data_IF_289705514074
#
_entry.id   IF_289705514074
#
_cell.length_a   1.000
_cell.length_b   1.000
_cell.length_c   1.000
_cell.angle_alpha   90.00
_cell.angle_beta   90.00
_cell.angle_gamma   90.00
#
_symmetry.space_group_name_H-M   'P 1'
#
loop_
_entity.id
_entity.type
_entity.pdbx_description
1 polymer ?
#
# COMPACT_ATOMS: atom_id res chain seq x y z
N UNK A 1 -1.07 6.29 15.40
CA UNK A 1 -0.90 5.66 14.40
C UNK A 1 -1.29 4.41 14.47
N UNK A 2 -1.56 3.59 13.00
CA UNK A 2 -2.31 1.95 13.53
C UNK A 2 -1.12 1.69 11.82
N UNK A 3 -0.69 0.20 12.14
CA UNK A 3 0.32 -0.79 11.30
C UNK A 3 -0.65 -1.40 10.77
N UNK A 4 -0.75 -1.34 9.55
CA UNK A 4 -1.68 -2.19 8.64
C UNK A 4 -0.63 -3.25 7.71
N UNK A 5 -0.98 -4.15 7.73
CA UNK A 5 0.07 -4.90 6.55
C UNK A 5 -1.72 -5.41 5.78
N UNK A 6 -0.93 -5.19 4.27
CA UNK A 6 -2.00 -5.27 3.20
C UNK A 6 -1.12 -6.26 2.14
N UNK A 7 -1.77 -7.15 1.75
CA UNK A 7 -1.41 -8.09 0.88
C UNK A 7 -1.94 -7.80 -0.45
N UNK A 8 -0.69 -7.51 -1.67
CA UNK A 8 -0.73 -6.85 -2.93
C UNK A 8 -0.25 -8.34 -3.94
N UNK A 9 -0.56 -8.91 -4.58
CA UNK A 9 -0.45 -9.39 -5.97
C UNK A 9 0.16 -9.01 -6.95
N UNK A 10 0.33 -9.17 -7.94
CA UNK A 10 0.98 -8.67 -9.54
C UNK A 10 2.35 -7.46 -8.70
N UNK A 11 2.91 -7.56 -7.87
CA UNK A 11 4.28 -7.07 -7.57
C UNK A 11 5.49 -7.64 -8.04
N UNK A 12 6.41 -7.39 -8.72
CA UNK A 12 7.05 -8.30 -9.43
C UNK A 12 8.75 -8.18 -9.87
N UNK A 13 8.64 -6.56 -9.41
CA UNK A 13 10.05 -6.15 -9.77
C UNK A 13 9.97 -4.60 -9.29
N UNK A 14 11.03 -3.72 -8.91
CA UNK A 14 11.28 -2.51 -8.44
C UNK A 14 10.57 -1.09 -8.56
N UNK A 15 10.26 -1.38 -9.89
CA UNK A 15 8.87 -0.29 -10.89
C UNK A 15 7.62 -0.49 -10.05
N UNK A 16 6.87 -1.72 -9.50
CA UNK A 16 6.24 -1.98 -8.67
C UNK A 16 5.98 -1.49 -7.49
N UNK A 17 7.07 -1.81 -6.61
CA UNK A 17 7.61 -0.93 -5.68
C UNK A 17 7.47 0.23 -5.28
N UNK A 18 7.92 0.95 -6.47
CA UNK A 18 8.27 2.45 -5.95
C UNK A 18 6.76 2.71 -6.25
N UNK A 19 5.60 2.16 -7.09
CA UNK A 19 4.02 2.64 -7.97
C UNK A 19 3.87 2.82 -6.23
N UNK A 20 3.73 1.61 -5.48
CA UNK A 20 2.43 1.06 -4.89
C UNK A 20 3.38 2.15 -3.73
N UNK A 21 4.40 2.08 -3.08
CA UNK A 21 4.83 3.32 -2.43
C UNK A 21 4.39 4.87 -2.50
N UNK A 22 4.43 5.16 -3.69
CA UNK A 22 4.26 6.35 -4.15
C UNK A 22 2.55 6.54 -3.99
N UNK A 23 1.94 5.62 -4.37
CA UNK A 23 -0.04 5.61 -4.67
C UNK A 23 -0.18 6.27 -3.21
N UNK A 24 0.41 4.88 -2.28
CA UNK A 24 0.02 5.13 -0.85
C UNK A 24 1.20 6.47 -0.06
N UNK A 25 1.76 7.12 -0.51
CA UNK A 25 2.67 8.58 0.06
C UNK A 25 1.46 9.28 -0.24
N UNK A 26 1.08 8.94 -1.18
CA UNK A 26 0.01 10.53 -1.80
C UNK A 26 -1.60 10.82 -0.66
N UNK A 27 -1.66 9.65 -0.20
CA UNK A 27 -2.97 9.56 0.71
C UNK A 27 -2.52 10.47 1.90
N UNK A 28 -3.86 11.32 2.36
CA UNK A 28 -3.09 12.10 3.21
C UNK A 28 -3.36 11.17 4.76
N UNK A 29 -2.44 10.89 6.03
CA UNK A 29 -2.54 9.87 6.54
C UNK A 29 -1.97 9.19 6.89
N UNK A 30 -1.30 8.65 5.56
CA UNK A 30 -0.42 7.47 5.42
C UNK A 30 1.23 8.28 5.57
N UNK A 31 1.61 7.41 6.71
CA UNK A 31 3.01 7.71 7.27
C UNK A 31 4.57 7.61 6.75
N UNK A 32 4.28 5.28 6.78
CA UNK A 32 5.13 5.41 6.43
C UNK A 32 4.79 4.03 5.39
N UNK A 33 5.62 3.21 4.51
CA UNK A 33 5.32 2.51 4.03
C UNK A 33 6.31 1.67 3.67
N UNK A 34 6.34 0.52 3.94
CA UNK A 34 7.71 -0.74 3.07
C UNK A 34 6.76 -1.72 2.35
N UNK A 35 7.29 -2.14 1.50
CA UNK A 35 6.97 -2.98 0.61
C UNK A 35 7.62 -4.44 1.04
N UNK A 36 7.39 -5.37 0.80
CA UNK A 36 7.90 -6.58 0.91
C UNK A 36 7.80 -7.09 -0.44
N UNK A 37 8.46 -7.25 -1.48
CA UNK A 37 8.42 -8.19 -2.72
C UNK A 37 8.30 -9.55 -3.26
N UNK A 38 8.96 -9.76 -1.98
CA UNK A 38 9.14 -11.21 -1.85
C UNK A 38 8.01 -11.99 -1.51
N UNK A 39 7.21 -11.79 -0.28
CA UNK A 39 6.04 -11.77 0.15
C UNK A 39 4.65 -11.42 -0.63
N UNK A 40 5.18 -9.72 -1.27
CA UNK A 40 3.50 -9.61 -1.55
C UNK A 40 3.14 -8.04 -0.71
N UNK A 41 3.53 -8.38 0.55
CA UNK A 41 2.89 -7.66 1.68
C UNK A 41 3.39 -6.48 1.69
N UNK A 42 2.48 -5.40 1.78
CA UNK A 42 3.18 -3.95 2.17
C UNK A 42 2.76 -3.16 3.66
N UNK A 43 3.59 -3.23 4.57
CA UNK A 43 3.30 -3.05 5.91
C UNK A 43 3.08 -1.14 5.27
N UNK A 44 2.23 -0.56 6.09
CA UNK A 44 1.84 0.71 6.56
C UNK A 44 1.50 1.15 7.44
N UNK A 45 1.84 2.54 8.07
CA UNK A 45 1.28 3.07 9.60
C UNK A 45 0.52 4.31 8.94
N UNK A 46 -0.81 4.32 9.31
CA UNK A 46 -1.72 5.44 9.09
C UNK A 46 -2.16 5.98 10.08
N UNK A 47 -2.98 7.03 9.96
CA UNK A 47 -3.93 7.88 11.13
C UNK A 47 -5.13 7.30 10.06
N UNK A 48 -6.05 6.43 10.65
CA UNK A 48 -7.09 5.79 10.42
C UNK A 48 -8.41 6.64 10.53
N UNK A 49 -8.26 8.01 11.41
CA UNK A 49 -8.96 9.13 11.21
C UNK A 49 -8.78 9.96 9.79
N UNK A 50 -7.84 9.71 9.48
CA UNK A 50 -7.84 10.34 8.00
C UNK A 50 -7.81 9.44 6.63
N UNK A 51 -7.35 8.37 6.75
CA UNK A 51 -7.56 7.65 5.37
C UNK A 51 -8.03 5.94 5.65
N UNK A 52 -9.21 5.38 5.06
CA UNK A 52 -9.27 4.32 5.47
C UNK A 52 -9.14 2.80 4.63
N UNK A 53 -8.79 1.75 4.90
CA UNK A 53 -8.23 0.55 4.44
C UNK A 53 -8.57 0.62 2.83
N UNK A 54 -10.01 0.78 2.22
CA UNK A 54 -10.57 1.04 1.24
C UNK A 54 -9.92 2.10 0.26
N UNK A 55 -9.46 2.91 0.96
CA UNK A 55 -8.66 4.07 0.18
C UNK A 55 -7.49 3.71 -0.45
N UNK A 56 -6.39 2.93 0.62
CA UNK A 56 -5.51 2.42 0.28
C UNK A 56 -5.46 1.04 -0.42
N UNK A 57 -6.62 0.65 -0.45
CA UNK A 57 -7.03 -0.50 -1.73
C UNK A 57 -6.91 0.19 -2.54
N UNK A 58 -7.90 1.04 -3.36
CA UNK A 58 -7.79 1.68 -4.22
C UNK A 58 -6.78 2.21 -4.84
N UNK A 59 -6.16 3.15 -3.84
CA UNK A 59 -4.76 4.16 -4.22
C UNK A 59 -4.26 2.51 -5.29
N UNK A 60 -3.73 1.24 -4.61
CA UNK A 60 -3.31 0.41 -5.26
C UNK A 60 -3.80 -0.32 -6.60
N UNK A 61 -5.13 -0.33 -6.24
CA UNK A 61 -5.27 -1.31 -7.63
C UNK A 61 -5.84 0.00 -9.00
N UNK A 62 -5.30 1.46 -8.56
CA UNK A 62 -5.41 2.46 -9.81
C UNK A 62 -4.13 2.23 -10.45
N UNK A 63 -2.99 1.50 -9.84
CA UNK A 63 -1.69 1.22 -10.42
C UNK A 63 -1.47 0.09 -10.81
N UNK A 64 -2.66 -0.86 -10.89
CA UNK A 64 -2.60 -1.88 -11.79
C UNK A 64 -2.51 -3.54 -10.71
N UNK A 65 -2.57 -3.30 -9.79
CA UNK A 65 -2.58 -4.57 -8.60
C UNK A 65 -3.48 -4.77 -7.93
N UNK A 66 -3.79 -6.14 -7.50
CA UNK A 66 -4.97 -6.44 -6.39
C UNK A 66 -3.88 -6.90 -5.23
N UNK A 67 -5.33 -6.02 -4.41
CA UNK A 67 -5.08 -6.35 -2.94
C UNK A 67 -6.03 -7.47 -2.16
N UNK A 68 -5.31 -8.21 -1.72
CA UNK A 68 -5.74 -9.73 -1.54
C UNK A 68 -6.36 -9.52 0.31
N UNK A 69 -5.71 -8.52 0.83
CA UNK A 69 -6.51 -8.74 2.46
C UNK A 69 -6.66 -7.63 2.84
#
# INVERSE_FOLDING_TARGET
MEKKTLKVEGMTCGHCKAAVTNALNELDGVKNVVVHLETGNVDVEVDSTKVTDAEMREAIEEQGYDVKA
#
